data_IF_676208954004
#
_entry.id   IF_676208954004
#
_cell.length_a   1.000
_cell.length_b   1.000
_cell.length_c   1.000
_cell.angle_alpha   90.00
_cell.angle_beta   90.00
_cell.angle_gamma   90.00
#
_symmetry.space_group_name_H-M   'P 1'
#
loop_
_entity.id
_entity.type
_entity.pdbx_description
1 polymer ?
#
# COMPACT_ATOMS: atom_id res chain seq x y z
N UNK A 1 -11.85 48.63 -55.45
CA UNK A 1 -12.17 49.11 -54.14
C UNK A 1 -12.03 47.90 -53.81
N UNK A 2 -10.80 47.72 -53.26
CA UNK A 2 -10.59 46.20 -52.37
C UNK A 2 -10.44 46.28 -50.91
N UNK A 3 -11.25 45.15 -50.78
CA UNK A 3 -10.90 45.29 -49.07
C UNK A 3 -11.71 43.79 -48.79
N UNK A 4 -11.26 42.27 -49.20
CA UNK A 4 -11.29 41.54 -48.87
C UNK A 4 -10.42 41.66 -47.25
N UNK A 5 -11.55 41.76 -46.60
CA UNK A 5 -11.14 41.66 -44.84
C UNK A 5 -10.73 40.12 -44.69
N UNK A 6 -9.78 40.39 -44.48
CA UNK A 6 -9.23 38.62 -43.77
C UNK A 6 -9.85 38.48 -42.42
N UNK A 7 -10.61 37.83 -42.82
CA UNK A 7 -11.07 36.93 -41.06
C UNK A 7 -9.79 36.06 -40.60
N UNK A 8 -9.13 36.88 -39.71
CA UNK A 8 -7.95 35.91 -39.07
C UNK A 8 -8.69 34.49 -38.72
N UNK A 9 -8.76 33.37 -39.46
CA UNK A 9 -9.32 31.73 -39.25
C UNK A 9 -8.72 31.90 -37.60
N UNK A 10 -9.19 31.97 -36.50
CA UNK A 10 -9.04 31.37 -35.45
C UNK A 10 -9.08 30.02 -35.56
N UNK A 11 -7.90 29.42 -35.43
CA UNK A 11 -7.26 28.17 -35.59
C UNK A 11 -8.23 27.35 -35.06
N UNK A 12 -9.17 26.66 -35.83
CA UNK A 12 -9.98 25.37 -35.34
C UNK A 12 -9.69 24.17 -34.97
N UNK A 13 -8.51 24.43 -33.60
CA UNK A 13 -8.69 23.16 -33.04
C UNK A 13 -9.69 22.10 -33.13
N UNK A 14 -9.70 21.28 -33.36
CA UNK A 14 -10.38 19.83 -32.95
C UNK A 14 -10.81 19.77 -31.57
N UNK A 15 -11.95 19.93 -31.25
CA UNK A 15 -12.55 19.92 -29.36
C UNK A 15 -12.09 18.07 -29.65
N UNK A 16 -10.96 17.41 -29.62
CA UNK A 16 -10.22 16.28 -29.36
C UNK A 16 -8.71 16.05 -29.06
N UNK A 17 -7.87 17.36 -29.48
CA UNK A 17 -6.37 17.40 -29.01
C UNK A 17 -6.12 17.47 -27.12
N UNK A 18 -6.98 17.49 -26.44
CA UNK A 18 -6.56 17.67 -25.22
C UNK A 18 -6.82 16.51 -24.19
N UNK A 19 -6.66 15.23 -24.96
CA UNK A 19 -6.29 14.08 -23.95
C UNK A 19 -5.29 12.97 -23.84
N UNK A 20 -4.38 13.44 -24.51
CA UNK A 20 -2.84 12.94 -24.39
C UNK A 20 -2.13 12.95 -23.30
N UNK A 21 -2.34 13.49 -22.36
CA UNK A 21 -2.11 13.92 -20.92
C UNK A 21 -2.03 13.53 -19.59
N UNK A 22 -2.42 11.95 -20.10
CA UNK A 22 -3.17 11.08 -19.06
C UNK A 22 -2.16 9.73 -19.08
N UNK A 23 -1.88 8.93 -19.62
CA UNK A 23 -1.26 8.05 -19.77
C UNK A 23 -0.06 7.55 -19.66
N UNK A 24 0.75 8.69 -20.21
CA UNK A 24 2.27 8.48 -19.41
C UNK A 24 2.82 8.64 -18.04
N UNK A 25 1.75 9.61 -17.66
CA UNK A 25 1.68 10.14 -15.87
C UNK A 25 1.25 8.96 -14.70
N UNK A 26 0.52 8.46 -15.46
CA UNK A 26 -0.11 7.31 -15.18
C UNK A 26 0.99 5.93 -14.89
N UNK A 27 1.38 5.78 -16.15
CA UNK A 27 2.47 4.71 -16.13
C UNK A 27 4.06 4.85 -15.14
N UNK A 28 4.26 6.17 -15.64
CA UNK A 28 5.26 6.50 -14.42
C UNK A 28 5.24 6.33 -12.86
N UNK A 29 4.02 6.71 -12.49
CA UNK A 29 3.38 6.44 -11.32
C UNK A 29 3.52 5.08 -10.89
N UNK A 30 3.20 3.56 -12.00
CA UNK A 30 2.98 2.55 -11.57
C UNK A 30 4.84 1.83 -11.63
N UNK A 31 5.69 2.61 -12.04
CA UNK A 31 6.75 2.46 -13.03
C UNK A 31 7.69 2.92 -11.35
N UNK A 32 7.50 4.16 -11.04
CA UNK A 32 8.00 4.56 -9.71
C UNK A 32 7.62 3.80 -8.21
N UNK A 33 6.20 3.19 -8.25
CA UNK A 33 5.87 2.05 -7.33
C UNK A 33 6.59 0.78 -7.18
N UNK A 34 6.52 0.19 -8.29
CA UNK A 34 7.24 -0.99 -8.87
C UNK A 34 9.11 -0.70 -8.26
N UNK A 35 9.62 0.26 -8.72
CA UNK A 35 11.19 0.56 -8.27
C UNK A 35 11.40 0.60 -6.97
N UNK A 36 10.50 1.17 -6.20
CA UNK A 36 10.10 1.64 -4.71
C UNK A 36 9.72 0.16 -3.95
N UNK A 37 8.92 -0.73 -4.56
CA UNK A 37 8.43 -2.19 -4.22
C UNK A 37 9.74 -3.11 -4.05
N UNK A 38 10.35 -2.93 -5.28
CA UNK A 38 12.01 -3.66 -5.55
C UNK A 38 12.75 -3.34 -4.61
N UNK A 39 12.97 -2.03 -4.28
CA UNK A 39 14.06 -1.76 -3.56
C UNK A 39 13.72 -2.29 -2.19
N UNK A 40 12.85 -1.74 -1.63
CA UNK A 40 12.20 -2.57 -0.25
C UNK A 40 12.88 -4.06 0.09
N UNK A 41 12.03 -4.60 -1.30
CA UNK A 41 12.61 -6.04 -1.59
C UNK A 41 13.82 -6.39 -1.21
N UNK A 42 14.46 -5.88 -2.17
CA UNK A 42 16.24 -5.77 -2.31
C UNK A 42 16.57 -5.74 -0.58
N UNK A 43 16.20 -4.66 -0.04
CA UNK A 43 16.78 -4.42 1.37
C UNK A 43 16.09 -5.13 2.31
N UNK A 44 14.82 -5.66 2.08
CA UNK A 44 14.42 -6.71 3.05
C UNK A 44 15.40 -8.53 3.52
N UNK A 45 16.01 -8.89 1.81
CA UNK A 45 16.73 -9.88 1.35
C UNK A 45 18.03 -9.30 1.98
N UNK A 46 18.31 -8.22 1.57
CA UNK A 46 19.89 -7.87 2.34
C UNK A 46 20.03 -7.86 3.76
N UNK A 47 18.95 -7.31 4.41
CA UNK A 47 18.73 -7.42 6.04
C UNK A 47 18.64 -8.95 6.23
N UNK A 48 17.81 -9.71 6.10
CA UNK A 48 17.64 -11.20 6.15
C UNK A 48 18.97 -11.82 5.83
N UNK A 49 19.66 -11.46 4.66
CA UNK A 49 21.29 -12.00 4.30
C UNK A 49 22.65 -12.22 4.74
N UNK A 50 22.27 -11.10 5.70
CA UNK A 50 23.63 -10.45 6.71
C UNK A 50 23.30 -10.91 7.79
N UNK A 51 24.15 -11.74 8.87
CA UNK A 51 24.18 -12.05 9.83
C UNK A 51 24.93 -11.16 11.01
N UNK A 52 24.71 -10.03 10.22
CA UNK A 52 25.63 -8.48 11.11
C UNK A 52 25.15 -8.25 12.06
N UNK A 53 23.49 -8.59 12.20
CA UNK A 53 22.78 -7.87 12.95
C UNK A 53 22.30 -8.66 14.60
N UNK A 54 22.22 -8.86 15.41
CA UNK A 54 22.25 -9.15 17.07
C UNK A 54 20.71 -10.25 16.64
N UNK A 55 21.10 -11.66 16.93
CA UNK A 55 19.91 -12.30 16.39
C UNK A 55 18.23 -11.74 16.74
N UNK A 56 17.67 -11.36 17.70
CA UNK A 56 16.44 -10.94 18.13
C UNK A 56 16.06 -9.82 17.44
N UNK A 57 16.77 -8.74 16.51
CA UNK A 57 16.60 -7.49 16.16
C UNK A 57 16.35 -7.85 14.57
N UNK A 58 16.83 -9.16 14.01
CA UNK A 58 16.48 -9.61 12.19
C UNK A 58 14.67 -9.58 12.13
N UNK A 59 14.26 -10.63 13.32
CA UNK A 59 12.68 -10.32 13.14
C UNK A 59 11.95 -9.26 12.92
N UNK A 60 12.31 -8.27 13.87
CA UNK A 60 11.64 -6.93 14.24
C UNK A 60 12.06 -6.12 12.88
N UNK A 61 13.04 -6.18 12.17
CA UNK A 61 13.35 -5.47 11.05
C UNK A 61 12.27 -6.05 9.93
N UNK A 62 12.72 -7.23 9.31
CA UNK A 62 11.38 -7.64 8.50
C UNK A 62 10.36 -7.44 8.75
N UNK A 63 9.36 -7.67 10.13
CA UNK A 63 7.98 -7.08 10.47
C UNK A 63 8.45 -5.62 9.96
N UNK A 64 9.03 -4.88 10.34
CA UNK A 64 8.60 -3.35 9.98
C UNK A 64 8.80 -3.49 7.92
N UNK A 65 9.97 -3.93 7.84
CA UNK A 65 10.03 -3.98 6.22
C UNK A 65 8.78 -4.18 5.61
N UNK A 66 7.65 -5.02 5.85
CA UNK A 66 6.90 -5.84 5.74
C UNK A 66 5.61 -5.03 5.61
N UNK A 67 5.73 -4.74 6.85
CA UNK A 67 4.72 -3.40 6.82
C UNK A 67 4.49 -2.41 5.78
N UNK A 68 5.69 -1.76 5.53
CA UNK A 68 6.22 -0.93 4.95
C UNK A 68 5.49 -1.37 3.17
N UNK A 69 6.17 -2.30 3.35
CA UNK A 69 5.83 -2.78 1.93
C UNK A 69 4.21 -3.47 1.35
N UNK A 70 3.50 -4.00 2.72
CA UNK A 70 2.00 -3.38 2.23
C UNK A 70 1.58 -2.04 2.21
N UNK A 71 2.37 -0.77 2.76
CA UNK A 71 1.69 0.23 2.66
C UNK A 71 2.12 0.66 0.61
N UNK A 72 3.40 0.09 0.52
CA UNK A 72 3.53 0.59 -0.94
C UNK A 72 2.72 0.28 -1.88
N UNK A 73 2.11 -0.93 -1.55
CA UNK A 73 1.49 -1.67 -2.69
C UNK A 73 -0.05 -0.87 -2.30
N UNK A 74 -0.50 -0.88 -1.13
CA UNK A 74 -1.59 -0.04 -0.81
C UNK A 74 -1.89 1.17 -1.60
N UNK A 75 -0.64 2.26 -1.73
CA UNK A 75 -0.52 3.53 -2.33
C UNK A 75 -0.66 3.40 -3.78
N UNK A 76 0.64 2.27 -4.50
CA UNK A 76 1.13 2.51 -5.75
C UNK A 76 -0.27 1.37 -6.94
N UNK A 77 -0.64 0.40 -6.26
CA UNK A 77 -0.74 -0.26 -6.59
C UNK A 77 -2.47 -0.01 -6.95
N UNK A 78 -3.11 0.00 -5.57
CA UNK A 78 -4.57 0.41 -5.42
C UNK A 78 -4.91 1.70 -6.17
N UNK A 79 -4.39 2.64 -6.70
CA UNK A 79 -4.28 3.75 -7.16
C UNK A 79 -5.17 4.73 -6.51
N UNK A 80 -4.92 4.75 -5.79
CA UNK A 80 -5.53 5.90 -4.54
C UNK A 80 -4.59 7.67 -5.36
N UNK A 81 -5.55 7.48 -6.63
CA UNK A 81 -5.57 9.22 -7.47
C UNK A 81 -5.98 9.99 -6.59
N UNK A 82 -5.26 10.81 -6.24
CA UNK A 82 -5.35 12.19 -5.34
C UNK A 82 -5.97 12.91 -6.00
N UNK A 83 -7.34 12.17 -7.08
CA UNK A 83 -8.27 13.39 -7.72
C UNK A 83 -9.04 14.09 -7.45
N UNK A 84 -9.14 15.65 -7.04
CA UNK A 84 -10.24 15.93 -5.87
C UNK A 84 -11.55 15.32 -5.88
N UNK A 85 -12.00 14.20 -6.48
CA UNK A 85 -13.46 13.74 -6.16
C UNK A 85 -13.13 11.79 -5.60
N UNK A 86 -12.26 11.85 -5.07
CA UNK A 86 -11.93 10.22 -5.29
C UNK A 86 -11.80 10.10 -3.64
N UNK A 87 -12.69 11.65 -2.72
CA UNK A 87 -12.64 11.27 -1.39
C UNK A 87 -13.34 9.95 -0.53
N UNK A 88 -14.32 9.92 -0.87
CA UNK A 88 -14.88 8.47 -0.92
C UNK A 88 -14.37 7.14 -1.19
N UNK A 89 -14.34 7.27 -2.08
CA UNK A 89 -13.13 5.84 -1.68
C UNK A 89 -11.75 5.94 -0.83
N UNK A 90 -10.76 6.90 -0.76
CA UNK A 90 -10.37 6.96 0.12
C UNK A 90 -10.57 6.95 1.52
N UNK A 91 -11.98 7.36 2.27
CA UNK A 91 -12.93 6.99 3.09
C UNK A 91 -13.14 5.42 2.99
N UNK A 92 -13.67 4.71 2.39
CA UNK A 92 -13.82 3.73 2.12
C UNK A 92 -12.73 3.20 2.63
N UNK A 93 -11.68 2.70 2.06
CA UNK A 93 -10.34 2.16 2.07
C UNK A 93 -10.04 2.39 3.52
N UNK A 94 -9.59 3.74 3.89
CA UNK A 94 -9.65 4.03 5.66
C UNK A 94 -10.19 3.02 6.32
N UNK A 95 -11.80 2.98 6.21
CA UNK A 95 -12.23 2.11 6.77
C UNK A 95 -12.23 0.64 6.92
N UNK A 96 -12.10 0.47 5.72
CA UNK A 96 -11.24 -1.00 5.26
C UNK A 96 -9.96 -1.66 5.83
N UNK A 97 -8.99 -0.93 5.84
CA UNK A 97 -7.86 -0.72 7.04
C UNK A 97 -7.64 -0.98 8.48
N UNK A 98 -9.07 -0.24 9.27
CA UNK A 98 -9.14 0.23 10.36
C UNK A 98 -9.97 -1.08 10.87
N UNK A 99 -11.10 -1.69 10.18
CA UNK A 99 -11.49 -3.35 10.31
C UNK A 99 -10.54 -4.37 10.27
N UNK A 100 -9.50 -4.30 9.19
CA UNK A 100 -8.32 -5.47 8.97
C UNK A 100 -7.86 -5.25 10.16
N UNK A 101 -6.98 -3.96 10.63
CA UNK A 101 -6.02 -3.72 12.42
C UNK A 101 -7.32 -4.20 13.38
N UNK A 102 -8.26 -4.30 13.19
CA UNK A 102 -8.84 -4.64 14.13
C UNK A 102 -9.38 -6.21 14.50
N UNK A 103 -9.28 -6.67 13.66
CA UNK A 103 -9.87 -8.16 13.00
C UNK A 103 -8.50 -8.82 13.46
N UNK A 104 -7.47 -8.32 12.94
CA UNK A 104 -6.15 -9.08 12.60
C UNK A 104 -5.50 -8.65 14.42
N UNK A 105 -4.79 -7.57 14.80
CA UNK A 105 -4.76 -7.25 16.28
C UNK A 105 -5.96 -7.86 17.27
N UNK A 106 -7.21 -7.55 17.02
CA UNK A 106 -8.02 -8.41 18.21
C UNK A 106 -8.32 -10.02 17.77
N UNK A 107 -7.88 -10.31 17.06
CA UNK A 107 -8.10 -11.94 16.92
C UNK A 107 -6.43 -12.12 17.49
N UNK A 108 -5.31 -11.82 17.42
CA UNK A 108 -4.09 -11.94 18.21
C UNK A 108 -4.24 -11.83 19.06
N UNK A 109 -4.63 -10.61 19.66
CA UNK A 109 -5.17 -10.33 21.18
C UNK A 109 -5.55 -11.60 22.14
N UNK A 110 -7.30 -11.29 21.45
CA UNK A 110 -7.83 -13.09 22.13
C UNK A 110 -7.49 -13.74 21.68
N UNK A 111 -6.29 -14.72 21.05
CA UNK A 111 -5.63 -15.74 21.40
C UNK A 111 -4.84 -15.82 22.21
N UNK A 112 -4.00 -14.57 22.21
CA UNK A 112 -2.70 -14.18 23.39
C UNK A 112 -3.53 -14.75 24.59
N UNK A 113 -4.93 -13.60 24.65
CA UNK A 113 -5.30 -13.82 26.28
C UNK A 113 -6.14 -14.94 26.58
N UNK A 114 -6.46 -15.90 25.67
CA UNK A 114 -7.01 -16.85 26.19
C UNK A 114 -6.05 -18.15 26.23
N UNK A 115 -4.79 -17.65 25.24
CA UNK A 115 -3.83 -18.98 25.72
C UNK A 115 -3.25 -18.62 27.00
N UNK A 116 -3.19 -17.27 27.75
CA UNK A 116 -2.55 -17.21 28.53
C UNK A 116 -3.46 -18.09 29.94
N UNK A 117 -4.89 -17.56 29.77
CA UNK A 117 -5.67 -18.12 30.78
C UNK A 117 -6.29 -19.34 30.42
N UNK A 118 -5.91 -20.10 29.66
CA UNK A 118 -5.94 -22.18 29.50
C UNK A 118 -5.19 -22.02 31.07
N UNK A 119 -6.11 -23.27 31.63
CA UNK A 119 -4.73 -24.02 32.52
C UNK A 119 -3.93 -25.07 31.56
N UNK A 120 -2.55 -25.02 32.40
CA UNK A 120 -1.55 -25.97 31.62
C UNK A 120 -2.19 -27.21 31.74
N UNK A 121 -1.68 -27.52 30.29
CA UNK A 121 -2.16 -29.08 30.20
C UNK A 121 -1.35 -30.04 30.94
N UNK A 122 -0.65 -29.47 31.76
CA UNK A 122 0.09 -30.31 32.92
C UNK A 122 -0.63 -30.46 34.20
N UNK A 123 -1.29 -30.01 34.34
CA UNK A 123 -2.37 -30.11 35.44
C UNK A 123 -3.65 -31.16 35.66
N UNK A 124 -3.90 -30.70 33.96
CA UNK A 124 -5.07 -31.76 33.55
C UNK A 124 -4.86 -32.80 32.94
N UNK A 125 -3.25 -33.57 33.46
CA UNK A 125 -2.96 -35.17 33.28
C UNK A 125 -2.81 -35.22 34.59
N UNK A 126 -2.44 -34.51 35.44
CA UNK A 126 -1.82 -34.77 36.82
C UNK A 126 -3.38 -35.11 37.78
N UNK A 127 -4.57 -34.89 37.49
CA UNK A 127 -5.56 -34.76 38.51
C UNK A 127 -5.96 -36.08 38.23
N UNK A 128 -5.78 -36.78 37.02
CA UNK A 128 -6.25 -37.92 36.53
C UNK A 128 -5.50 -39.17 36.83
N UNK A 129 -4.47 -39.06 37.37
CA UNK A 129 -3.58 -40.64 37.83
C UNK A 129 -3.73 -40.30 39.26
#
# INVERSE_FOLDING_TARGET
>A
MSDQAHVPASHDLAPGDEEQHSVGARIVGYVVGLALALLLTATSFFIAGTDLVWQPSIPVALIVLAIAQMGVHLVFFLHITTGPDNTNNVLALAFGLLVVFLVVGGTVWIMGHLNANMPPMDQIMKTRM
#
